data_IF_069024222805
#
_entry.id   IF_069024222805
#
_cell.length_a   1.000
_cell.length_b   1.000
_cell.length_c   1.000
_cell.angle_alpha   90.00
_cell.angle_beta   90.00
_cell.angle_gamma   90.00
#
_symmetry.space_group_name_H-M   'P 1'
#
loop_
_entity.id
_entity.type
_entity.pdbx_description
1 polymer ?
#
# COMPACT_ATOMS: atom_id res chain seq x y z
N UNK A 1 -2.89 22.68 -3.12
CA UNK A 1 -1.58 22.80 -2.09
C UNK A 1 -0.62 23.21 -2.81
N UNK A 2 -0.60 24.83 -2.69
CA UNK A 2 0.57 25.26 -3.74
C UNK A 2 1.78 25.19 -3.21
N UNK A 3 2.91 24.66 -4.77
CA UNK A 3 4.36 24.46 -4.59
C UNK A 3 4.54 25.41 -3.90
N UNK A 4 5.69 25.62 -2.69
CA UNK A 4 6.22 26.63 -2.15
C UNK A 4 6.95 27.00 -3.07
N UNK A 5 7.34 28.61 -3.36
CA UNK A 5 7.99 28.93 -4.37
C UNK A 5 9.56 28.99 -3.83
N UNK A 6 10.42 27.75 -4.46
CA UNK A 6 11.68 27.23 -4.60
C UNK A 6 12.78 28.92 -4.52
N UNK A 7 13.38 29.30 -3.84
CA UNK A 7 14.34 30.09 -4.05
C UNK A 7 15.84 29.78 -4.32
N UNK A 8 16.30 29.73 -6.10
CA UNK A 8 17.01 29.54 -6.38
C UNK A 8 18.54 30.01 -6.10
N UNK A 9 17.98 30.92 -5.25
CA UNK A 9 19.60 32.03 -4.73
C UNK A 9 19.91 31.63 -3.55
N UNK A 10 19.70 30.20 -2.90
CA UNK A 10 20.03 30.33 -2.32
C UNK A 10 20.82 28.57 -1.95
N UNK A 11 21.99 28.69 -1.76
CA UNK A 11 23.12 27.35 -2.14
C UNK A 11 22.71 25.96 -1.74
N UNK A 12 21.72 26.22 -0.46
CA UNK A 12 21.42 24.91 -0.27
C UNK A 12 19.85 24.33 -0.66
N UNK A 13 19.36 25.03 -1.93
CA UNK A 13 17.51 24.86 -2.04
C UNK A 13 17.36 23.46 -2.97
N UNK A 14 18.88 22.60 -3.39
CA UNK A 14 18.18 21.45 -3.22
C UNK A 14 18.52 20.53 -2.21
N UNK A 15 19.28 20.50 -1.46
CA UNK A 15 18.61 19.69 0.10
C UNK A 15 17.59 20.38 0.44
N UNK A 16 17.51 21.35 0.94
CA UNK A 16 15.36 21.53 0.38
C UNK A 16 14.74 21.29 0.34
N UNK A 17 14.60 21.27 -1.17
CA UNK A 17 13.72 20.71 -2.19
C UNK A 17 13.37 19.48 -2.41
N UNK A 18 14.47 18.17 -2.00
CA UNK A 18 14.95 16.66 -1.60
C UNK A 18 14.00 16.22 -0.27
N UNK A 19 14.03 17.86 0.66
CA UNK A 19 13.86 17.70 1.87
C UNK A 19 12.42 17.95 1.83
N UNK A 20 11.78 18.66 1.54
CA UNK A 20 10.21 19.22 0.84
C UNK A 20 10.36 18.22 0.26
N UNK A 21 10.59 17.27 -0.80
CA UNK A 21 10.01 16.14 -1.31
C UNK A 21 9.64 14.96 -0.48
N UNK A 22 10.83 14.48 0.15
CA UNK A 22 10.30 13.87 0.95
C UNK A 22 9.48 13.48 2.23
N UNK A 23 9.17 14.52 2.47
CA UNK A 23 8.33 15.23 3.28
C UNK A 23 6.94 14.29 2.52
N UNK A 24 6.44 15.13 1.58
CA UNK A 24 5.83 15.29 0.95
C UNK A 24 5.61 13.33 0.55
N UNK A 25 6.07 12.91 0.27
CA UNK A 25 6.44 11.52 0.06
C UNK A 25 6.07 10.40 1.63
N UNK A 26 6.64 10.65 2.18
CA UNK A 26 6.34 10.37 3.73
C UNK A 26 4.71 9.99 3.73
N UNK A 27 5.44 8.34 4.21
CA UNK A 27 3.69 7.67 4.60
C UNK A 27 3.93 7.91 6.23
N UNK A 28 2.86 8.03 6.35
CA UNK A 28 2.83 8.48 8.09
C UNK A 28 2.63 6.65 8.66
N UNK A 29 3.29 6.23 9.79
CA UNK A 29 3.73 5.34 10.18
C UNK A 29 2.63 5.64 11.14
N UNK A 30 1.85 4.06 12.17
CA UNK A 30 1.28 3.80 13.08
C UNK A 30 2.27 4.54 14.62
N UNK A 31 3.26 4.04 14.91
CA UNK A 31 4.28 4.54 15.20
C UNK A 31 4.04 6.47 15.68
N UNK A 32 3.93 7.01 14.36
CA UNK A 32 3.83 8.60 14.13
C UNK A 32 3.25 9.44 14.86
N UNK A 33 1.96 8.03 15.39
CA UNK A 33 0.77 9.08 16.32
C UNK A 33 0.31 7.60 17.41
N UNK A 34 1.13 6.72 17.87
CA UNK A 34 1.23 5.41 18.80
C UNK A 34 2.67 5.32 19.20
N UNK A 35 3.45 5.72 19.52
CA UNK A 35 5.23 5.77 19.55
C UNK A 35 4.96 4.15 20.60
N UNK A 36 4.47 3.78 21.44
CA UNK A 36 4.68 2.77 22.45
C UNK A 36 3.78 1.29 21.68
N UNK A 37 3.21 1.39 20.38
CA UNK A 37 2.68 0.59 19.28
C UNK A 37 3.73 -0.87 19.57
N UNK A 38 3.48 -2.03 19.93
CA UNK A 38 4.06 -3.22 19.93
C UNK A 38 3.88 -3.74 18.45
N UNK A 39 4.92 -3.95 17.78
CA UNK A 39 5.14 -4.77 16.53
C UNK A 39 5.44 -6.59 16.64
N UNK A 40 4.97 -6.68 15.98
CA UNK A 40 4.62 -8.61 15.72
C UNK A 40 5.49 -8.56 14.72
N UNK A 41 6.29 -9.92 14.54
CA UNK A 41 6.79 -10.70 13.34
C UNK A 41 5.74 -11.01 12.13
N UNK A 42 5.54 -10.66 10.78
CA UNK A 42 4.82 -11.18 9.96
C UNK A 42 4.42 -11.92 9.90
N UNK A 43 3.32 -12.48 9.84
CA UNK A 43 2.54 -13.52 9.01
C UNK A 43 2.92 -13.97 7.79
N UNK A 44 3.36 -13.02 7.29
CA UNK A 44 3.46 -13.38 5.44
C UNK A 44 4.35 -14.08 5.55
N UNK A 45 4.04 -15.34 4.98
CA UNK A 45 5.48 -16.42 4.42
C UNK A 45 5.54 -16.29 3.00
N UNK A 46 6.50 -16.26 2.24
CA UNK A 46 6.65 -16.27 0.92
C UNK A 46 6.89 -17.84 0.51
N UNK A 47 7.28 -18.52 1.06
CA UNK A 47 7.50 -20.04 1.28
C UNK A 47 6.24 -20.60 1.06
N UNK A 48 5.60 -20.16 -0.55
CA UNK A 48 4.94 -21.49 -0.64
C UNK A 48 5.79 -22.99 -1.41
N UNK A 49 5.74 -23.78 -0.24
CA UNK A 49 6.09 -25.33 -0.99
C UNK A 49 7.58 -25.45 -1.28
N UNK A 50 8.43 -25.05 -0.29
CA UNK A 50 9.59 -25.84 -0.06
C UNK A 50 8.98 -26.94 1.14
N UNK A 51 8.68 -27.98 0.55
CA UNK A 51 8.81 -29.68 1.66
C UNK A 51 10.34 -29.53 2.22
N UNK A 52 10.59 -29.83 3.54
CA UNK A 52 11.79 -30.36 4.01
C UNK A 52 12.22 -31.50 3.16
N UNK A 53 13.16 -30.96 2.50
CA UNK A 53 14.29 -32.22 1.43
C UNK A 53 14.75 -32.82 2.81
N UNK A 54 14.21 -33.77 2.59
CA UNK A 54 14.50 -35.29 3.49
C UNK A 54 15.93 -34.99 4.33
N UNK A 55 16.64 -35.24 5.36
CA UNK A 55 17.55 -34.92 6.26
C UNK A 55 18.26 -36.39 5.96
N UNK A 56 18.80 -36.07 4.87
CA UNK A 56 20.12 -36.75 4.82
C UNK A 56 21.40 -35.95 3.90
N UNK A 57 22.71 -36.32 4.53
CA UNK A 57 23.72 -35.98 3.87
C UNK A 57 24.62 -34.37 4.34
N UNK A 58 25.55 -34.31 5.41
CA UNK A 58 26.42 -34.00 5.64
C UNK A 58 26.48 -32.43 6.70
N UNK A 59 26.98 -33.09 7.66
CA UNK A 59 26.99 -32.45 8.64
C UNK A 59 27.89 -30.92 9.01
N UNK A 60 28.12 -30.60 7.74
CA UNK A 60 29.07 -29.82 7.71
C UNK A 60 28.83 -28.10 6.54
N UNK A 61 27.86 -28.12 6.43
CA UNK A 61 27.62 -26.88 5.54
C UNK A 61 26.34 -25.86 7.08
N UNK A 62 26.69 -24.88 7.35
CA UNK A 62 26.09 -24.04 8.21
C UNK A 62 26.01 -23.10 7.17
N UNK A 63 24.97 -23.03 6.28
CA UNK A 63 24.89 -22.15 5.65
C UNK A 63 23.71 -21.30 6.22
N UNK A 64 23.47 -20.36 6.68
CA UNK A 64 22.97 -19.22 7.39
C UNK A 64 22.65 -18.63 5.94
N UNK A 65 21.30 -19.11 4.78
CA UNK A 65 20.71 -18.55 4.09
C UNK A 65 20.09 -17.57 4.99
N UNK A 66 20.22 -16.82 4.90
CA UNK A 66 19.03 -15.34 5.61
C UNK A 66 18.28 -15.09 4.86
N UNK A 67 17.42 -15.44 4.32
CA UNK A 67 16.61 -15.59 3.13
C UNK A 67 15.56 -14.30 3.51
N UNK A 68 16.29 -13.36 2.48
CA UNK A 68 15.86 -12.52 1.94
C UNK A 68 14.02 -11.78 1.44
N UNK A 69 13.44 -12.02 2.01
CA UNK A 69 11.88 -11.98 2.08
C UNK A 69 11.16 -10.53 2.26
N UNK A 70 11.94 -9.63 2.85
CA UNK A 70 11.11 -8.70 3.39
C UNK A 70 11.97 -7.42 2.79
N UNK A 71 11.43 -6.14 2.53
CA UNK A 71 11.54 -4.75 2.36
C UNK A 71 11.95 -4.45 3.48
N UNK A 72 13.13 -3.85 3.60
CA UNK A 72 13.49 -2.57 4.66
C UNK A 72 12.98 -1.78 4.92
N UNK A 73 12.99 -1.11 5.50
CA UNK A 73 11.94 1.02 6.20
C UNK A 73 12.52 1.55 5.48
N UNK A 74 13.64 1.31 5.31
CA UNK A 74 14.91 2.78 4.57
C UNK A 74 15.28 2.23 3.11
N UNK A 75 14.19 1.45 2.50
CA UNK A 75 14.60 1.24 1.00
C UNK A 75 13.52 2.23 0.33
N UNK A 76 14.45 2.90 -0.49
CA UNK A 76 14.15 3.65 -1.23
C UNK A 76 14.45 3.87 -3.04
N UNK A 77 13.20 3.82 -3.47
CA UNK A 77 13.63 3.89 -4.75
C UNK A 77 13.48 5.25 -5.97
N UNK A 78 14.49 5.68 -6.43
CA UNK A 78 14.72 6.48 -7.30
C UNK A 78 13.11 6.73 -8.15
N UNK A 79 12.62 8.17 -7.90
CA UNK A 79 11.06 8.20 -8.96
C UNK A 79 11.68 8.83 -10.01
N UNK A 80 12.54 9.85 -10.33
CA UNK A 80 12.54 10.78 -11.80
C UNK A 80 14.15 9.66 -11.64
N UNK A 81 14.44 9.28 -13.30
CA UNK A 81 15.33 8.62 -13.62
C UNK A 81 15.89 9.38 -14.82
N UNK A 82 15.77 10.86 -15.45
CA UNK A 82 16.14 11.31 -16.24
C UNK A 82 17.16 12.19 -16.22
N UNK A 83 18.29 11.26 -15.71
CA UNK A 83 19.48 12.71 -15.46
C UNK A 83 19.75 13.80 -15.75
N UNK A 84 19.77 13.70 -17.55
CA UNK A 84 19.98 14.89 -18.38
C UNK A 84 18.69 15.00 -18.97
N UNK A 85 18.10 16.48 -18.63
CA UNK A 85 16.44 17.11 -19.41
C UNK A 85 17.00 18.34 -20.00
N UNK A 86 16.06 18.44 -20.85
CA UNK A 86 16.09 19.92 -21.74
C UNK A 86 14.86 20.12 -21.76
N UNK A 87 14.64 21.72 -21.64
CA UNK A 87 13.33 22.25 -21.61
C UNK A 87 12.29 21.85 -22.99
N UNK A 88 12.89 21.90 -23.76
CA UNK A 88 12.50 21.20 -25.02
C UNK A 88 12.14 19.86 -25.35
N UNK A 89 12.10 18.99 -24.41
CA UNK A 89 12.02 17.39 -24.67
C UNK A 89 10.61 17.23 -23.67
N UNK A 90 9.84 16.66 -24.42
CA UNK A 90 8.87 16.09 -23.95
C UNK A 90 8.85 14.81 -22.82
N UNK A 91 7.89 14.94 -21.77
CA UNK A 91 7.93 14.30 -20.22
C UNK A 91 9.23 15.07 -19.47
N UNK A 92 10.28 15.75 -19.62
CA UNK A 92 11.27 16.18 -18.98
C UNK A 92 10.81 17.46 -18.53
N UNK A 93 10.28 17.75 -16.94
CA UNK A 93 9.89 18.64 -16.11
C UNK A 93 11.33 19.11 -15.14
N UNK A 94 11.93 20.24 -16.09
CA UNK A 94 12.98 21.14 -15.22
C UNK A 94 12.54 21.64 -13.87
N UNK A 95 13.01 21.14 -12.58
CA UNK A 95 12.99 21.78 -11.73
C UNK A 95 13.36 23.55 -11.71
N UNK A 96 14.49 23.90 -12.12
CA UNK A 96 15.49 25.61 -12.71
C UNK A 96 15.52 25.31 -14.18
N UNK A 97 16.03 26.53 -14.36
CA UNK A 97 16.44 27.20 -15.64
C UNK A 97 17.55 26.12 -16.50
N UNK A 98 18.45 26.02 -15.70
CA UNK A 98 19.84 24.70 -15.70
C UNK A 98 19.35 23.28 -16.21
N UNK A 99 17.81 22.53 -15.55
CA UNK A 99 17.02 20.71 -15.65
C UNK A 99 18.27 20.68 -14.41
N UNK A 100 18.69 21.17 -13.82
CA UNK A 100 19.65 20.49 -12.63
C UNK A 100 18.97 19.20 -11.86
N UNK A 101 19.82 18.24 -12.27
CA UNK A 101 19.14 16.92 -11.10
C UNK A 101 19.19 16.71 -10.39
N UNK A 102 18.34 16.59 -9.50
CA UNK A 102 17.99 16.61 -7.69
C UNK A 102 17.48 14.97 -7.46
N UNK A 103 18.18 14.60 -6.78
CA UNK A 103 17.34 12.88 -6.80
C UNK A 103 16.23 12.93 -5.83
N UNK A 104 15.24 12.29 -6.27
CA UNK A 104 13.51 12.16 -5.76
C UNK A 104 13.52 10.88 -5.60
N UNK A 105 13.01 10.50 -4.01
CA UNK A 105 13.08 9.40 -3.40
C UNK A 105 11.84 8.81 -3.00
N UNK A 106 11.60 7.84 -2.89
CA UNK A 106 10.17 6.99 -2.91
C UNK A 106 10.57 5.82 -2.17
N UNK A 107 9.34 5.63 -1.05
CA UNK A 107 9.02 4.58 -0.19
C UNK A 107 8.66 3.15 -1.09
N UNK A 108 9.85 2.54 -0.84
CA UNK A 108 9.59 0.98 -1.73
C UNK A 108 8.56 -0.01 -0.95
N UNK A 109 7.65 -0.08 -1.52
CA UNK A 109 6.45 -1.11 -1.34
C UNK A 109 6.92 -2.47 -1.21
N UNK A 110 6.31 -3.03 0.03
CA UNK A 110 6.58 -4.65 0.09
C UNK A 110 6.68 -5.21 1.05
N UNK A 111 6.34 -6.59 1.58
CA UNK A 111 6.08 -7.01 2.93
C UNK A 111 7.17 -6.62 4.10
N UNK A 112 6.58 -6.32 5.04
CA UNK A 112 7.62 -6.11 6.29
C UNK A 112 7.90 -7.30 7.45
N UNK A 113 9.06 -7.29 7.54
CA UNK A 113 9.29 -8.20 8.43
C UNK A 113 8.23 -8.52 9.74
N UNK A 114 8.25 -6.90 10.20
CA UNK A 114 7.27 -6.77 11.65
C UNK A 114 5.87 -5.65 10.73
N UNK A 115 4.75 -6.40 11.22
CA UNK A 115 3.70 -5.73 11.69
C UNK A 115 2.64 -5.46 12.94
N UNK A 116 2.14 -4.22 12.93
CA UNK A 116 1.47 -3.68 14.05
C UNK A 116 0.17 -4.20 14.56
N UNK A 117 -0.57 -5.08 13.58
CA UNK A 117 -2.04 -5.42 13.58
C UNK A 117 -1.97 -6.74 13.87
N UNK A 118 -2.05 -7.42 14.58
CA UNK A 118 -2.63 -8.49 14.63
C UNK A 118 -3.65 -9.51 13.81
N UNK A 119 -2.95 -10.20 12.80
CA UNK A 119 -3.75 -10.28 11.70
C UNK A 119 -5.36 -10.68 12.29
N UNK A 120 -5.42 -12.01 13.15
CA UNK A 120 -7.15 -12.47 13.82
C UNK A 120 -7.72 -11.86 14.34
N UNK A 121 -7.19 -10.52 14.74
CA UNK A 121 -7.86 -9.46 15.38
C UNK A 121 -8.63 -8.11 14.65
N UNK A 122 -8.08 -8.39 13.16
CA UNK A 122 -8.37 -7.51 11.96
C UNK A 122 -9.81 -7.79 11.40
N UNK A 123 -10.61 -6.85 11.71
CA UNK A 123 -11.77 -6.45 10.56
C UNK A 123 -11.06 -5.76 9.15
N UNK A 124 -11.24 -6.13 8.53
CA UNK A 124 -10.84 -5.54 7.21
C UNK A 124 -12.13 -5.42 6.05
N UNK A 125 -11.97 -4.13 6.00
CA UNK A 125 -13.57 -3.83 4.81
C UNK A 125 -12.55 -3.42 3.36
N UNK A 126 -12.94 -3.55 2.10
CA UNK A 126 -13.23 -3.42 0.78
C UNK A 126 -13.93 -2.65 0.27
N UNK A 127 -14.08 -1.72 -0.30
CA UNK A 127 -15.05 -0.92 -0.90
C UNK A 127 -14.14 -0.37 -2.33
N UNK A 128 -14.75 -0.15 -3.44
CA UNK A 128 -14.58 0.91 -4.70
C UNK A 128 -15.42 1.91 -5.34
N UNK A 129 -14.82 2.73 -5.24
CA UNK A 129 -15.54 3.98 -5.48
C UNK A 129 -15.34 5.31 -7.05
N UNK A 130 -15.63 5.74 -7.17
CA UNK A 130 -15.43 6.40 -8.23
C UNK A 130 -16.26 5.71 -9.86
N UNK A 131 -15.70 5.77 -10.57
CA UNK A 131 -16.06 4.94 -11.62
C UNK A 131 -15.32 4.02 -12.26
N UNK A 132 -16.14 3.01 -13.07
CA UNK A 132 -15.85 2.20 -13.15
C UNK A 132 -14.04 1.48 -14.19
N UNK A 133 -13.04 0.69 -13.72
CA UNK A 133 -12.11 0.32 -14.74
C UNK A 133 -12.05 -1.10 -14.95
N UNK A 134 -11.85 -1.34 -15.91
CA UNK A 134 -10.78 -3.00 -16.16
C UNK A 134 -9.70 -3.17 -14.73
N UNK A 135 -10.42 -4.21 -14.01
CA UNK A 135 -9.26 -4.96 -12.85
C UNK A 135 -9.62 -4.95 -11.47
N UNK A 136 -10.81 -3.69 -11.40
CA UNK A 136 -11.37 -3.84 -10.03
C UNK A 136 -11.46 -5.09 -9.40
N UNK A 137 -11.91 -5.80 -9.98
CA UNK A 137 -12.63 -7.22 -9.60
C UNK A 137 -11.03 -8.09 -8.84
N UNK A 138 -10.19 -7.85 -9.97
CA UNK A 138 -8.53 -8.63 -9.65
C UNK A 138 -7.68 -7.82 -9.04
N UNK A 139 -8.38 -6.26 -8.36
CA UNK A 139 -8.04 -6.07 -7.28
C UNK A 139 -8.88 -6.58 -5.85
N UNK A 140 -9.63 -6.99 -6.10
CA UNK A 140 -10.83 -7.11 -4.91
C UNK A 140 -10.44 -8.36 -4.41
N UNK A 141 -9.87 -9.38 -5.76
CA UNK A 141 -9.99 -10.90 -5.19
C UNK A 141 -8.32 -11.01 -4.38
N UNK A 142 -7.57 -10.25 -4.96
CA UNK A 142 -6.18 -10.40 -4.67
C UNK A 142 -5.79 -9.38 -3.10
N UNK A 143 -6.66 -8.69 -2.90
CA UNK A 143 -6.48 -8.36 -1.39
C UNK A 143 -7.32 -8.82 -0.42
N UNK A 144 -8.31 -9.91 -0.62
CA UNK A 144 -9.09 -10.90 0.12
C UNK A 144 -7.84 -11.72 0.04
N UNK A 145 -7.67 -12.99 -0.92
CA UNK A 145 -6.31 -13.77 -1.27
C UNK A 145 -5.30 -13.04 0.46
N UNK A 146 -4.82 -11.96 -0.11
CA UNK A 146 -3.34 -11.73 0.73
C UNK A 146 -3.96 -11.56 2.05
N UNK A 147 -5.13 -10.98 2.68
CA UNK A 147 -4.99 -10.85 3.71
C UNK A 147 -5.63 -12.10 4.33
N UNK A 148 -6.22 -13.31 4.02
CA UNK A 148 -6.13 -14.59 3.97
C UNK A 148 -4.76 -15.63 4.62
N UNK A 149 -3.55 -14.92 3.76
CA UNK A 149 -2.45 -14.93 3.69
C UNK A 149 -1.93 -14.38 4.78
N UNK A 150 -2.35 -13.79 5.25
CA UNK A 150 -1.86 -12.94 6.82
C UNK A 150 -2.29 -13.37 7.77
N UNK A 151 -3.73 -14.28 7.20
CA UNK A 151 -4.44 -14.81 8.94
C UNK A 151 -5.72 -13.94 9.13
N UNK A 152 -5.74 -12.90 8.56
CA UNK A 152 -7.19 -12.12 8.51
C UNK A 152 -8.68 -13.15 8.59
N UNK A 153 -9.23 -12.96 9.78
CA UNK A 153 -10.77 -14.12 9.82
C UNK A 153 -11.61 -13.22 8.97
N UNK A 154 -11.71 -11.80 9.14
CA UNK A 154 -13.04 -10.94 9.22
C UNK A 154 -12.56 -10.32 7.87
N UNK A 155 -13.46 -10.41 6.70
CA UNK A 155 -13.22 -9.62 5.31
C UNK A 155 -14.29 -9.44 4.78
N UNK A 156 -14.68 -8.32 5.14
CA UNK A 156 -15.77 -7.44 4.38
C UNK A 156 -16.16 -6.33 3.19
N UNK A 157 -16.81 -6.16 2.22
CA UNK A 157 -17.31 -5.71 1.44
C UNK A 157 -17.93 -4.72 2.05
N UNK A 158 -17.50 -3.31 1.34
CA UNK A 158 -18.94 -2.41 1.57
C UNK A 158 -19.08 -2.00 0.38
N UNK A 159 -20.66 -2.14 0.22
CA UNK A 159 -21.92 -1.92 -0.90
C UNK A 159 -21.52 -0.89 -1.72
N UNK A 160 -21.21 -0.43 -2.85
CA UNK A 160 -21.31 0.96 -3.50
C UNK A 160 -20.58 1.97 -3.22
N UNK A 161 -19.59 1.87 -2.82
CA UNK A 161 -18.42 2.93 -2.55
C UNK A 161 -18.38 3.33 -1.07
N UNK A 162 -18.07 4.78 -0.70
CA UNK A 162 -18.79 5.44 0.61
C UNK A 162 -19.95 5.34 0.95
N UNK A 163 -20.85 5.29 0.23
CA UNK A 163 -22.44 5.21 0.32
C UNK A 163 -22.39 3.95 0.72
N UNK A 164 -21.88 2.77 1.25
CA UNK A 164 -22.54 1.55 2.20
C UNK A 164 -21.86 1.76 3.36
N UNK A 165 -21.40 3.48 3.99
CA UNK A 165 -21.10 3.06 5.15
C UNK A 165 -22.25 4.19 6.11
N UNK A 166 -23.09 4.94 5.17
CA UNK A 166 -24.16 5.77 5.69
C UNK A 166 -25.50 5.44 5.27
N UNK A 167 -25.52 4.20 4.10
CA UNK A 167 -26.68 3.58 3.81
C UNK A 167 -27.22 2.37 4.38
N UNK A 168 -28.19 2.42 5.40
CA UNK A 168 -29.07 1.53 5.92
C UNK A 168 -29.33 0.36 5.64
N UNK A 169 -29.81 0.30 4.55
CA UNK A 169 -30.19 -0.71 3.69
C UNK A 169 -29.06 -1.52 2.97
N UNK A 170 -27.89 -1.44 3.22
CA UNK A 170 -26.86 -1.62 2.93
C UNK A 170 -25.92 -2.48 3.38
N UNK A 171 -26.32 -3.62 3.65
CA UNK A 171 -24.90 -4.57 4.72
C UNK A 171 -23.87 -4.69 4.16
N UNK A 172 -23.20 -5.31 5.09
CA UNK A 172 -21.46 -5.73 4.64
C UNK A 172 -21.85 -7.62 3.66
N UNK A 173 -21.24 -7.23 3.02
CA UNK A 173 -20.71 -8.89 2.45
C UNK A 173 -19.77 -9.57 2.82
N UNK A 174 -19.86 -10.39 3.20
CA UNK A 174 -18.63 -11.12 3.33
C UNK A 174 -18.06 -11.78 2.24
N UNK A 175 -16.52 -11.63 2.42
CA UNK A 175 -15.48 -11.93 1.16
C UNK A 175 -15.09 -12.94 2.13
N UNK A 176 -14.67 -14.04 1.30
CA UNK A 176 -13.62 -15.19 1.21
C UNK A 176 -13.65 -15.38 0.00
N UNK A 177 -12.01 -16.10 0.17
CA UNK A 177 -11.41 -16.92 -1.02
C UNK A 177 -12.11 -17.53 -2.14
N UNK A 178 -13.65 -18.36 -1.57
CA UNK A 178 -14.54 -18.93 -2.09
C UNK A 178 -15.34 -17.97 -2.82
N UNK A 179 -16.14 -17.07 -1.95
CA UNK A 179 -17.27 -16.10 -2.86
C UNK A 179 -16.06 -15.48 -3.92
N UNK A 180 -14.66 -15.00 -3.64
CA UNK A 180 -14.41 -14.37 -4.97
C UNK A 180 -13.96 -14.61 -6.19
N UNK A 181 -13.74 -16.25 -5.98
CA UNK A 181 -12.86 -17.27 -6.81
C UNK A 181 -13.30 -16.76 -8.10
N UNK A 182 -13.66 -16.69 -8.77
CA UNK A 182 -14.18 -15.93 -10.10
C UNK A 182 -14.31 -14.77 -10.69
N UNK A 183 -14.23 -14.15 -9.49
CA UNK A 183 -15.21 -12.35 -9.95
C UNK A 183 -14.35 -11.78 -10.76
N UNK A 184 -12.70 -11.69 -11.03
CA UNK A 184 -12.15 -11.64 -12.09
C UNK A 184 -12.35 -12.13 -13.39
N UNK A 185 -13.02 -12.73 -13.72
CA UNK A 185 -13.41 -13.46 -15.47
C UNK A 185 -14.71 -12.08 -15.50
N UNK A 186 -15.04 -11.57 -14.86
CA UNK A 186 -16.25 -10.86 -14.93
C UNK A 186 -15.54 -8.72 -15.34
N UNK A 187 -16.34 -7.83 -15.88
CA UNK A 187 -15.96 -7.03 -15.97
C UNK A 187 -17.03 -6.27 -14.65
N UNK A 188 -16.61 -5.01 -14.54
CA UNK A 188 -17.23 -4.18 -13.57
C UNK A 188 -16.60 -4.00 -11.62
N UNK A 189 -17.41 -4.10 -10.85
CA UNK A 189 -16.95 -4.24 -9.38
C UNK A 189 -17.93 -4.95 -9.06
N UNK A 190 -17.74 -6.32 -8.20
CA UNK A 190 -18.11 -7.14 -7.76
C UNK A 190 -19.44 -6.36 -6.21
N UNK A 191 -18.65 -5.65 -5.82
CA UNK A 191 -19.12 -4.42 -4.61
C UNK A 191 -19.73 -3.56 -5.01
N UNK A 192 -19.52 -3.26 -6.56
CA UNK A 192 -20.62 -1.80 -6.74
C UNK A 192 -19.51 -0.77 -6.80
N UNK A 193 -19.87 0.20 -7.69
CA UNK A 193 -19.51 1.88 -7.19
C UNK A 193 -20.43 2.60 -7.02
N UNK A 194 -20.03 4.09 -6.62
CA UNK A 194 -20.67 5.07 -6.17
C UNK A 194 -19.93 6.31 -6.29
N UNK A 195 -20.46 7.61 -6.52
CA UNK A 195 -19.81 9.07 -6.72
C UNK A 195 -20.06 9.43 -5.38
N UNK A 196 -19.31 10.66 -4.82
CA UNK A 196 -19.70 10.97 -3.73
C UNK A 196 -19.81 9.85 -2.77
N UNK A 197 -20.39 10.73 -1.69
CA UNK A 197 -20.58 9.41 0.06
C UNK A 197 -20.71 10.83 1.32
N UNK A 198 -20.93 10.24 2.27
CA UNK A 198 -20.83 10.66 3.92
C UNK A 198 -19.67 11.43 3.86
N UNK A 199 -19.71 12.24 5.12
CA UNK A 199 -18.87 13.22 5.33
C UNK A 199 -18.02 11.97 6.01
N UNK A 200 -16.75 12.65 6.00
CA UNK A 200 -15.32 12.02 7.34
C UNK A 200 -15.71 11.39 8.53
N UNK A 201 -16.48 12.28 8.99
CA UNK A 201 -16.90 11.80 10.27
C UNK A 201 -17.99 10.74 10.34
N UNK A 202 -19.45 10.74 9.49
CA UNK A 202 -19.95 9.18 9.47
C UNK A 202 -19.61 8.29 9.09
N UNK A 203 -18.16 8.52 8.41
CA UNK A 203 -17.47 7.06 7.99
C UNK A 203 -17.24 6.43 9.02
N UNK A 204 -16.09 7.42 9.95
CA UNK A 204 -15.55 7.04 11.01
C UNK A 204 -16.31 6.56 11.80
N UNK A 205 -17.58 7.18 12.20
CA UNK A 205 -18.51 6.56 13.17
C UNK A 205 -19.06 5.11 13.03
N UNK A 206 -18.83 4.94 11.56
CA UNK A 206 -19.60 3.72 11.10
C UNK A 206 -18.74 2.87 11.68
N UNK A 207 -17.01 3.26 10.92
CA UNK A 207 -16.32 2.19 11.12
C UNK A 207 -15.68 1.91 12.85
N UNK A 208 -16.18 2.63 13.65
CA UNK A 208 -15.70 2.44 14.99
C UNK A 208 -17.23 1.24 15.52
N UNK A 209 -18.73 1.66 15.21
CA UNK A 209 -19.68 0.60 15.38
C UNK A 209 -19.59 -0.86 14.75
N UNK A 210 -19.08 -0.87 13.83
CA UNK A 210 -19.08 -2.40 12.69
C UNK A 210 -18.10 -3.43 13.27
#
# INVERSE_FOLDING_TARGET
>A
MSAAKIDFTDPDWKVKFQEDFETRFNIPHLTDVFPDSPSFPSTFCLQSSRTPVVEEYSADFQVEDKWHGYINNNDRVLLKVIHYSSPTSAGAECIDKDCTWVEQWVHRAGPREKIYFEPENVKAAILTCGGLCPGLNDVIRQVVITLEIYGVKKIVGIPFGYRGFSDEDLSEMELSRKVIQNIHLSGGSYLGVSRGGPTVTEIVDSMEIR
#
